data_IF_540517880902
#
_entry.id   IF_540517880902
#
_cell.length_a   1.000
_cell.length_b   1.000
_cell.length_c   1.000
_cell.angle_alpha   90.00
_cell.angle_beta   90.00
_cell.angle_gamma   90.00
#
_symmetry.space_group_name_H-M   'P 1'
#
loop_
_entity.id
_entity.type
_entity.pdbx_description
1 polymer ?
#
# COMPACT_ATOMS: atom_id res chain seq x y z
N UNK A 1 -1.69 -10.28 19.92
CA UNK A 1 -2.94 -9.43 19.42
C UNK A 1 -2.61 -9.25 18.11
N UNK A 2 -3.34 -9.22 17.19
CA UNK A 2 -3.60 -8.71 15.76
C UNK A 2 -3.62 -7.47 15.90
N UNK A 3 -4.15 -6.66 15.36
CA UNK A 3 -4.79 -5.18 14.98
C UNK A 3 -6.05 -5.31 15.11
N UNK A 4 -6.55 -6.00 14.03
CA UNK A 4 -8.21 -6.68 14.21
C UNK A 4 -8.84 -6.98 15.31
N UNK A 5 -8.25 -7.80 16.84
CA UNK A 5 -8.36 -8.24 18.12
C UNK A 5 -7.86 -6.64 19.08
N UNK A 6 -7.41 -5.41 18.44
CA UNK A 6 -6.92 -4.44 19.07
C UNK A 6 -8.15 -3.28 18.64
N UNK A 7 -8.74 -4.06 18.19
CA UNK A 7 -10.08 -2.74 17.38
C UNK A 7 -11.11 -3.21 17.67
N UNK A 8 -11.08 -4.66 18.03
CA UNK A 8 -12.71 -5.36 18.44
C UNK A 8 -13.27 -5.29 17.16
N UNK A 9 -12.60 -5.70 15.71
CA UNK A 9 -13.28 -5.92 14.64
C UNK A 9 -12.97 -7.06 13.69
N UNK A 10 -14.00 -7.73 13.04
CA UNK A 10 -13.83 -9.06 12.25
C UNK A 10 -14.27 -8.57 10.66
N UNK A 11 -13.35 -8.81 9.81
CA UNK A 11 -13.56 -8.79 8.51
C UNK A 11 -12.73 -9.64 7.76
N UNK A 12 -13.01 -10.35 6.72
CA UNK A 12 -12.29 -11.28 5.73
C UNK A 12 -10.53 -11.34 5.85
N UNK A 13 -9.95 -12.19 6.40
CA UNK A 13 -8.45 -12.16 6.02
C UNK A 13 -8.52 -13.66 5.18
N UNK A 14 -7.51 -13.13 4.01
CA UNK A 14 -7.18 -14.28 2.85
C UNK A 14 -5.66 -14.81 3.01
N UNK A 15 -5.36 -15.92 2.85
CA UNK A 15 -3.93 -16.14 2.79
C UNK A 15 -3.55 -15.41 1.12
N UNK A 16 -2.54 -14.75 1.08
CA UNK A 16 -1.96 -14.23 -0.17
C UNK A 16 -0.76 -15.39 -0.58
N UNK A 17 -0.59 -15.11 -2.18
CA UNK A 17 0.79 -16.33 -2.85
C UNK A 17 1.83 -15.89 -1.92
N UNK A 18 2.02 -17.01 -1.75
CA UNK A 18 3.18 -17.24 -0.62
C UNK A 18 5.03 -17.47 -1.47
N UNK A 19 4.72 -17.25 -2.95
CA UNK A 19 6.13 -17.50 -3.17
C UNK A 19 5.33 -15.87 -4.44
N UNK A 20 6.88 -15.60 -4.94
CA UNK A 20 6.83 -14.88 -6.69
C UNK A 20 6.20 -15.55 -7.77
N UNK A 21 5.62 -14.38 -8.66
CA UNK A 21 5.13 -14.83 -9.68
C UNK A 21 5.49 -15.61 -10.34
N UNK A 22 6.82 -15.77 -11.00
CA UNK A 22 7.23 -17.18 -11.70
C UNK A 22 7.29 -18.27 -10.83
N UNK A 23 6.94 -18.79 -9.46
CA UNK A 23 7.12 -19.45 -8.72
C UNK A 23 5.36 -20.18 -8.47
N UNK A 24 4.43 -19.24 -9.21
CA UNK A 24 3.47 -19.96 -9.32
C UNK A 24 2.62 -20.58 -10.62
N UNK A 25 2.81 -21.98 -10.40
CA UNK A 25 2.37 -22.97 -11.46
C UNK A 25 1.18 -22.84 -11.82
N UNK A 26 0.51 -23.11 -13.00
CA UNK A 26 -0.68 -23.25 -13.39
C UNK A 26 -2.23 -22.03 -12.89
N UNK A 27 -3.25 -22.82 -12.30
CA UNK A 27 -4.53 -22.06 -12.04
C UNK A 27 -4.04 -21.79 -10.77
N UNK A 28 -3.41 -22.26 -9.71
CA UNK A 28 -3.38 -22.34 -8.13
C UNK A 28 -2.71 -21.08 -7.61
N UNK A 29 -3.76 -20.48 -7.74
CA UNK A 29 -3.68 -19.05 -7.12
C UNK A 29 -4.18 -18.63 -5.42
N UNK A 30 -3.77 -17.97 -4.83
CA UNK A 30 -3.98 -17.78 -3.41
C UNK A 30 -5.58 -17.87 -3.19
N UNK A 31 -6.12 -18.01 -2.18
CA UNK A 31 -7.38 -17.58 -1.72
C UNK A 31 -7.19 -16.08 -1.73
N UNK A 32 -6.21 -15.42 -1.41
CA UNK A 32 -6.83 -13.27 -1.71
C UNK A 32 -6.70 -13.23 -3.34
N UNK A 33 -5.92 -13.92 -3.97
CA UNK A 33 -6.16 -13.69 -5.35
C UNK A 33 -7.60 -14.39 -6.03
N UNK A 34 -7.91 -15.38 -5.27
CA UNK A 34 -9.33 -15.72 -6.09
C UNK A 34 -10.02 -15.31 -5.61
N UNK A 35 -10.52 -14.61 -4.39
CA UNK A 35 -11.38 -13.36 -3.73
C UNK A 35 -11.33 -12.20 -4.23
N UNK A 36 -9.91 -12.01 -4.62
CA UNK A 36 -9.78 -10.73 -6.02
C UNK A 36 -10.78 -10.60 -6.70
N UNK A 37 -10.34 -11.47 -7.66
CA UNK A 37 -11.44 -11.69 -8.78
C UNK A 37 -12.93 -12.05 -8.57
N UNK A 38 -13.12 -12.57 -7.77
CA UNK A 38 -14.83 -12.63 -7.25
C UNK A 38 -15.07 -11.59 -6.85
N UNK A 39 -14.90 -10.42 -5.92
CA UNK A 39 -14.92 -9.10 -5.92
C UNK A 39 -14.84 -8.51 -7.34
N UNK A 40 -13.91 -8.20 -7.74
CA UNK A 40 -13.87 -7.47 -9.13
C UNK A 40 -14.68 -8.12 -10.01
N UNK A 41 -15.76 -9.16 -9.88
CA UNK A 41 -16.51 -9.95 -11.12
C UNK A 41 -17.61 -9.45 -10.36
N UNK A 42 -17.90 -9.00 -9.14
CA UNK A 42 -19.19 -8.65 -8.84
C UNK A 42 -20.18 -7.45 -9.53
N UNK A 43 -21.38 -7.07 -9.55
CA UNK A 43 -22.32 -6.55 -10.30
C UNK A 43 -22.80 -5.33 -9.25
N UNK A 44 -22.09 -4.76 -8.70
CA UNK A 44 -23.33 -4.01 -7.73
C UNK A 44 -23.43 -3.08 -7.81
N UNK A 45 -22.30 -2.19 -8.99
CA UNK A 45 -22.70 -0.78 -9.07
C UNK A 45 -21.35 -0.33 -8.53
N UNK A 46 -20.61 -0.56 -7.67
CA UNK A 46 -19.88 0.03 -6.65
C UNK A 46 -18.28 -0.03 -7.32
N UNK A 47 -17.47 1.28 -7.11
CA UNK A 47 -16.27 0.92 -7.52
C UNK A 47 -14.94 0.22 -6.62
N UNK A 48 -14.52 -0.57 -7.32
CA UNK A 48 -13.33 -1.50 -6.37
C UNK A 48 -11.58 -0.91 -6.15
N UNK A 49 -11.24 -0.63 -5.44
CA UNK A 49 -10.13 -0.12 -5.21
C UNK A 49 -9.30 -1.17 -4.71
N UNK A 50 -8.18 -1.49 -4.88
CA UNK A 50 -7.27 -2.66 -4.33
C UNK A 50 -6.24 -1.84 -3.94
N UNK A 51 -5.94 -2.08 -2.92
CA UNK A 51 -5.16 -1.33 -2.12
C UNK A 51 -3.69 -2.31 -1.90
N UNK A 52 -2.48 -1.95 -2.91
CA UNK A 52 -1.30 -2.87 -2.43
C UNK A 52 -0.13 -2.16 -1.72
N UNK A 53 -0.40 -2.72 -0.90
CA UNK A 53 0.92 -1.70 0.40
C UNK A 53 2.24 -2.64 0.43
N UNK A 54 2.71 -3.61 -0.50
CA UNK A 54 3.34 -4.61 -0.54
C UNK A 54 3.88 -5.26 -1.87
N UNK A 55 4.64 -6.35 -2.05
CA UNK A 55 4.51 -7.03 -3.66
C UNK A 55 3.07 -6.73 -4.09
N UNK A 56 2.88 -6.87 -5.53
CA UNK A 56 1.85 -7.04 -6.18
C UNK A 56 1.76 -7.95 -6.62
N UNK A 57 1.84 -9.38 -5.95
CA UNK A 57 1.77 -10.70 -6.50
C UNK A 57 0.51 -10.93 -6.47
N UNK A 58 -0.24 -10.85 -5.60
CA UNK A 58 -1.92 -11.04 -5.85
C UNK A 58 -2.28 -10.74 -6.77
N UNK A 59 -2.06 -9.38 -7.17
CA UNK A 59 -3.32 -8.96 -8.20
C UNK A 59 -2.71 -9.29 -9.65
N UNK A 60 -1.59 -9.56 -9.56
CA UNK A 60 -0.37 -9.94 -10.71
C UNK A 60 -1.14 -11.54 -11.39
N UNK A 61 -1.65 -12.61 -10.10
CA UNK A 61 -1.70 -13.62 -10.24
C UNK A 61 -3.43 -13.46 -10.66
N UNK A 62 -4.04 -12.70 -9.86
CA UNK A 62 -5.72 -12.44 -10.19
C UNK A 62 -5.45 -11.94 -12.11
N UNK A 63 -5.02 -10.74 -12.12
CA UNK A 63 -5.03 -10.66 -14.05
C UNK A 63 -4.61 -11.68 -15.13
N UNK A 64 -3.78 -12.31 -14.21
CA UNK A 64 -3.14 -13.82 -15.15
C UNK A 64 -3.96 -14.83 -15.34
N UNK A 65 -4.85 -15.12 -14.26
CA UNK A 65 -6.21 -16.21 -14.02
C UNK A 65 -7.18 -15.45 -14.80
N UNK A 66 -7.56 -14.26 -14.34
CA UNK A 66 -8.87 -13.70 -15.48
C UNK A 66 -8.71 -12.29 -15.50
N UNK A 67 -8.20 -12.13 -17.12
CA UNK A 67 -7.59 -11.01 -17.38
C UNK A 67 -8.94 -9.85 -17.78
N UNK A 68 -10.31 -10.47 -17.57
CA UNK A 68 -11.06 -9.74 -17.33
C UNK A 68 -11.86 -9.12 -16.34
N UNK A 69 -11.06 -9.14 -15.28
CA UNK A 69 -11.28 -8.26 -14.29
C UNK A 69 -9.90 -6.65 -14.40
N UNK A 70 -9.58 -6.69 -15.08
CA UNK A 70 -8.52 -5.29 -15.69
C UNK A 70 -9.46 -4.17 -15.79
N UNK A 71 -10.66 -4.01 -16.49
CA UNK A 71 -11.70 -2.87 -16.13
C UNK A 71 -12.27 -2.58 -15.17
N UNK A 72 -12.56 -3.53 -14.36
CA UNK A 72 -13.60 -3.53 -13.02
C UNK A 72 -12.87 -3.35 -11.79
N UNK A 73 -11.68 -2.31 -11.86
CA UNK A 73 -10.71 -2.23 -10.83
C UNK A 73 -9.76 -0.92 -10.89
N UNK A 74 -9.41 -0.25 -9.71
CA UNK A 74 -8.75 0.86 -10.01
C UNK A 74 -7.59 -0.12 -8.83
N UNK A 75 -6.22 -0.08 -9.32
CA UNK A 75 -5.19 -0.67 -8.53
C UNK A 75 -4.13 0.72 -7.80
N UNK A 76 -4.47 0.62 -6.60
CA UNK A 76 -3.40 1.39 -5.91
C UNK A 76 -2.37 0.88 -5.34
N UNK A 77 -1.11 1.38 -5.62
CA UNK A 77 -0.02 0.90 -5.30
C UNK A 77 0.98 1.85 -4.78
N UNK A 78 1.42 1.25 -3.44
CA UNK A 78 2.72 1.63 -2.73
C UNK A 78 3.81 1.12 -3.28
N UNK A 79 4.52 1.81 -4.54
CA UNK A 79 5.92 0.88 -4.91
C UNK A 79 6.22 1.64 -6.30
N UNK A 80 7.97 1.06 -6.21
CA UNK A 80 8.77 1.69 -7.40
C UNK A 80 9.17 2.67 -6.89
N UNK A 81 10.20 3.38 -7.65
CA UNK A 81 11.63 4.60 -7.31
C UNK A 81 10.24 5.79 -7.67
N UNK A 82 10.63 7.22 -7.27
CA UNK A 82 10.23 8.06 -7.82
C UNK A 82 10.83 8.68 -9.31
N UNK A 83 10.59 8.83 -10.17
CA UNK A 83 10.50 8.86 -11.81
C UNK A 83 11.87 9.86 -11.81
N UNK A 84 12.23 10.93 -11.05
CA UNK A 84 13.21 11.89 -11.37
C UNK A 84 14.29 11.83 -10.26
N UNK A 85 14.27 11.08 -9.38
CA UNK A 85 15.17 10.51 -8.29
C UNK A 85 15.65 9.15 -8.33
N UNK A 86 15.80 8.66 -9.29
CA UNK A 86 16.32 7.30 -9.52
C UNK A 86 17.37 7.31 -8.61
N UNK A 87 17.83 6.86 -7.32
CA UNK A 87 18.95 6.65 -6.61
C UNK A 87 19.35 5.26 -6.61
N UNK A 88 20.63 4.97 -7.50
CA UNK A 88 21.50 3.69 -8.16
C UNK A 88 21.41 2.87 -6.34
N UNK A 89 21.48 2.84 -5.16
CA UNK A 89 22.30 2.77 -4.25
C UNK A 89 20.65 2.22 -3.31
N UNK A 90 19.97 2.19 -3.99
CA UNK A 90 18.38 1.95 -2.95
C UNK A 90 17.50 1.31 -3.78
N UNK A 91 17.68 -0.54 -3.40
CA UNK A 91 16.60 -1.24 -4.09
C UNK A 91 15.23 -0.87 -3.33
N UNK A 92 13.85 -0.52 -4.32
CA UNK A 92 12.55 -0.15 -4.02
C UNK A 92 11.91 -1.57 -3.19
N UNK A 93 11.72 -1.89 -2.06
CA UNK A 93 11.65 -3.30 -1.22
C UNK A 93 10.28 -3.65 -2.55
N UNK A 94 9.11 -2.89 -2.31
CA UNK A 94 7.23 -3.55 -2.73
C UNK A 94 8.10 -4.24 -4.18
N UNK A 95 8.59 -3.32 -5.55
CA UNK A 95 8.95 -3.63 -6.60
C UNK A 95 9.51 -5.01 -6.71
N UNK A 96 10.62 -4.32 -6.20
CA UNK A 96 11.68 -5.50 -5.48
C UNK A 96 11.41 -6.91 -5.11
N UNK A 97 10.41 -7.33 -4.60
CA UNK A 97 10.03 -8.38 -4.03
C UNK A 97 9.42 -9.51 -5.28
N UNK A 98 8.85 -8.63 -6.16
CA UNK A 98 8.58 -9.39 -7.24
C UNK A 98 8.16 -8.61 -9.01
N UNK A 99 9.40 -8.18 -8.92
CA UNK A 99 9.49 -7.74 -10.34
C UNK A 99 8.89 -7.88 -11.60
N UNK A 100 8.45 -9.55 -12.08
CA UNK A 100 7.47 -9.58 -12.82
C UNK A 100 6.30 -9.71 -12.67
N UNK A 101 6.19 -9.74 -11.12
CA UNK A 101 4.17 -9.22 -10.95
C UNK A 101 4.23 -7.81 -11.05
N UNK A 102 5.12 -6.72 -10.97
CA UNK A 102 5.30 -5.34 -11.11
C UNK A 102 5.05 -5.02 -12.68
N UNK A 103 5.72 -5.64 -13.51
CA UNK A 103 5.95 -5.45 -14.60
C UNK A 103 4.88 -6.29 -15.54
N UNK A 104 3.74 -7.26 -15.26
CA UNK A 104 2.57 -7.64 -15.52
C UNK A 104 1.86 -6.31 -14.72
N UNK A 105 1.65 -6.11 -14.26
CA UNK A 105 0.37 -5.06 -14.05
C UNK A 105 0.75 -3.83 -14.14
N UNK A 106 1.94 -3.52 -14.68
CA UNK A 106 2.34 -1.92 -14.86
C UNK A 106 1.90 -1.74 -16.78
N UNK A 107 1.96 -3.43 -17.43
CA UNK A 107 1.76 -3.30 -18.51
C UNK A 107 0.04 -4.27 -19.18
N UNK A 108 -0.68 -4.34 -18.10
CA UNK A 108 -2.05 -4.89 -18.15
C UNK A 108 -3.07 -4.16 -18.58
N UNK A 109 -2.54 -2.54 -18.42
CA UNK A 109 -3.61 -1.81 -19.02
C UNK A 109 -5.20 -1.39 -17.82
N UNK A 110 -4.65 -2.34 -16.40
CA UNK A 110 -5.43 -1.64 -15.46
C UNK A 110 -5.12 -0.62 -15.33
N UNK A 111 -6.31 0.21 -14.34
CA UNK A 111 -6.52 1.68 -14.01
C UNK A 111 -5.50 1.45 -12.55
N UNK A 112 -3.93 1.63 -12.66
CA UNK A 112 -3.29 1.87 -12.21
C UNK A 112 -2.68 3.32 -11.40
N UNK A 113 -2.90 3.31 -9.56
CA UNK A 113 -2.24 4.69 -9.52
C UNK A 113 -0.97 4.10 -8.15
N UNK A 114 -0.30 4.85 -8.77
CA UNK A 114 1.44 4.14 -8.32
C UNK A 114 1.60 5.43 -7.45
N UNK A 115 2.07 5.27 -6.27
CA UNK A 115 2.45 5.86 -5.28
C UNK A 115 3.47 5.73 -5.06
N UNK A 116 5.08 6.42 -5.89
CA UNK A 116 6.56 6.04 -5.23
C UNK A 116 7.41 6.44 -4.21
N UNK A 117 8.31 5.73 -4.01
CA UNK A 117 9.22 6.23 -2.62
C UNK A 117 9.70 7.58 -2.41
N UNK A 118 9.80 8.07 -3.22
CA UNK A 118 9.80 9.83 -3.03
C UNK A 118 8.79 10.61 -2.33
N UNK A 119 7.48 9.76 -2.32
CA UNK A 119 5.96 10.34 -2.32
C UNK A 119 5.61 9.97 -0.86
N UNK A 120 5.60 8.36 -0.99
CA UNK A 120 5.47 7.46 0.28
C UNK A 120 6.54 7.72 1.38
N UNK A 121 7.72 7.90 0.90
CA UNK A 121 8.99 8.09 2.19
C UNK A 121 9.16 9.38 2.67
N UNK A 122 7.78 10.27 2.14
CA UNK A 122 7.74 11.83 2.90
C UNK A 122 6.52 11.69 4.27
N UNK A 123 5.86 10.38 4.14
CA UNK A 123 4.84 10.25 5.07
C UNK A 123 5.62 10.30 6.61
N UNK A 124 6.09 11.32 6.80
CA UNK A 124 6.75 11.10 8.27
C UNK A 124 6.17 11.79 9.24
N UNK A 125 6.44 10.71 10.58
CA UNK A 125 5.51 11.16 11.82
C UNK A 125 6.59 11.07 12.95
N UNK A 126 6.26 11.86 13.75
CA UNK A 126 6.98 11.75 15.17
C UNK A 126 7.06 11.02 16.45
N UNK A 127 7.93 9.94 16.69
CA UNK A 127 7.24 9.33 17.79
C UNK A 127 6.47 9.84 19.05
N UNK A 128 7.10 11.06 18.86
CA UNK A 128 6.55 11.91 20.26
C UNK A 128 5.02 11.96 20.39
N UNK A 129 4.19 12.81 18.59
CA UNK A 129 3.63 12.57 17.90
C UNK A 129 2.52 11.31 18.06
N UNK A 130 2.78 10.54 17.62
CA UNK A 130 2.48 8.44 17.72
C UNK A 130 1.92 8.65 19.28
N UNK A 131 3.02 8.91 20.33
CA UNK A 131 2.52 8.75 21.84
C UNK A 131 2.16 9.43 22.78
N UNK A 132 1.76 10.92 21.55
CA UNK A 132 0.44 11.79 22.59
C UNK A 132 -0.23 11.43 22.28
N UNK A 133 -0.35 11.31 20.75
CA UNK A 133 -2.15 11.37 20.03
C UNK A 133 -2.70 10.03 19.66
N UNK A 134 -1.35 8.92 19.41
CA UNK A 134 -2.26 8.14 19.23
C UNK A 134 -1.93 6.40 19.99
N UNK A 135 -0.94 6.63 21.28
CA UNK A 135 -1.00 5.83 22.05
C UNK A 135 -2.03 5.95 23.13
N UNK A 136 -2.74 7.06 23.25
CA UNK A 136 -3.62 6.98 24.35
C UNK A 136 -5.05 6.31 23.96
N UNK A 137 -5.09 5.97 22.24
CA UNK A 137 -6.41 5.32 21.62
C UNK A 137 -6.44 3.90 21.79
N UNK A 138 -6.99 3.25 23.57
CA UNK A 138 -7.35 2.46 24.09
C UNK A 138 -5.99 1.04 23.47
N UNK A 139 -6.58 -0.16 23.27
CA UNK A 139 -5.42 -1.03 23.05
C UNK A 139 -5.00 -1.27 21.61
N UNK A 140 -5.90 -0.26 20.87
CA UNK A 140 -5.01 -0.29 19.23
C UNK A 140 -3.99 0.59 19.32
N UNK A 141 -3.82 2.04 20.04
CA UNK A 141 -3.49 2.85 20.21
C UNK A 141 -1.83 2.43 20.48
N UNK A 142 -1.74 1.61 21.92
CA UNK A 142 -0.99 1.23 22.19
C UNK A 142 -0.08 0.26 21.54
N UNK A 143 -1.08 -0.72 21.16
CA UNK A 143 -0.53 -1.47 19.99
C UNK A 143 0.50 -1.09 18.79
N UNK A 144 0.17 -0.39 18.04
CA UNK A 144 0.21 0.74 16.91
C UNK A 144 1.89 1.05 17.43
N UNK A 145 1.97 2.08 18.43
CA UNK A 145 2.96 2.33 19.44
C UNK A 145 3.76 2.28 19.80
N UNK A 146 3.72 0.32 20.46
CA UNK A 146 4.70 -0.35 21.06
C UNK A 146 5.64 -0.97 20.00
N UNK A 147 4.78 -1.69 18.77
CA UNK A 147 5.17 -2.03 17.80
C UNK A 147 6.26 -1.34 17.17
N UNK A 148 5.65 0.20 16.44
CA UNK A 148 7.17 0.84 16.11
C UNK A 148 7.82 1.57 16.93
N UNK A 149 7.85 1.70 17.99
CA UNK A 149 8.93 2.04 18.71
C UNK A 149 9.71 0.22 19.02
N UNK A 150 9.46 -0.45 18.89
CA UNK A 150 10.09 -1.97 18.82
C UNK A 150 11.03 -1.91 17.72
N UNK A 151 10.06 -2.20 16.61
CA UNK A 151 10.50 -1.99 15.18
C UNK A 151 12.22 -1.13 15.44
N UNK A 152 11.48 0.28 15.84
CA UNK A 152 12.78 0.78 15.42
C UNK A 152 13.62 1.46 16.18
N UNK A 153 14.16 0.33 16.92
CA UNK A 153 15.04 0.39 17.97
C UNK A 153 15.48 -1.51 17.86
N UNK A 154 15.23 -1.88 16.63
CA UNK A 154 15.81 -3.25 16.13
C UNK A 154 16.61 -3.08 15.02
N UNK A 155 17.47 -4.09 14.77
CA UNK A 155 18.75 -3.61 13.45
C UNK A 155 18.32 -4.07 12.60
N UNK A 156 17.14 -3.97 12.16
CA UNK A 156 16.06 -4.04 10.94
C UNK A 156 15.98 -2.24 10.36
N UNK A 157 15.96 -1.11 11.72
CA UNK A 157 15.48 -0.29 10.94
C UNK A 157 16.09 0.71 10.54
N UNK A 158 17.20 0.26 10.00
CA UNK A 158 17.90 1.52 9.17
C UNK A 158 17.72 2.56 8.28
N UNK A 159 16.41 2.00 7.49
CA UNK A 159 15.89 2.93 7.13
C UNK A 159 14.51 3.77 7.59
N UNK A 160 14.64 3.86 9.00
CA UNK A 160 13.49 4.50 9.91
C UNK A 160 14.55 5.00 10.51
N UNK A 161 15.84 5.76 10.94
CA UNK A 161 16.39 5.85 11.97
C UNK A 161 16.01 7.03 12.56
N UNK A 162 16.13 7.40 14.85
CA UNK A 162 15.75 8.40 15.05
C UNK A 162 14.03 8.45 15.18
N UNK A 163 13.98 9.29 15.84
CA UNK A 163 12.59 9.99 16.44
C UNK A 163 11.53 10.11 15.75
N UNK A 164 11.70 9.18 14.51
CA UNK A 164 10.51 9.12 13.56
C UNK A 164 9.90 7.89 12.84
N UNK A 165 8.64 7.88 12.48
CA UNK A 165 8.57 6.88 11.59
C UNK A 165 7.36 7.14 10.63
N UNK A 166 7.75 6.31 9.53
CA UNK A 166 7.15 6.27 7.99
C UNK A 166 6.11 5.68 7.72
N UNK A 167 4.78 6.18 8.19
CA UNK A 167 3.78 5.57 7.81
C UNK A 167 3.19 5.62 6.32
N UNK A 168 4.40 5.14 5.04
CA UNK A 168 4.26 5.44 3.48
C UNK A 168 3.47 4.27 3.03
N UNK A 169 2.16 3.43 3.87
CA UNK A 169 1.02 3.29 3.32
C UNK A 169 -0.10 3.52 3.22
N UNK A 170 0.30 4.63 4.17
CA UNK A 170 -1.31 5.44 4.60
C UNK A 170 -1.62 6.41 3.28
N UNK A 171 -0.90 7.22 2.33
CA UNK A 171 -1.19 7.71 1.00
C UNK A 171 -2.07 6.90 0.59
N UNK A 172 -2.03 5.07 -0.18
CA UNK A 172 -2.82 4.35 -0.83
C UNK A 172 -4.59 4.49 -0.15
N UNK A 173 -4.39 4.32 1.07
CA UNK A 173 -5.84 5.11 1.93
C UNK A 173 -6.31 6.21 1.77
N UNK A 174 -5.83 7.63 1.69
CA UNK A 174 -5.96 8.76 1.46
C UNK A 174 -5.90 8.73 0.10
N UNK A 175 -5.47 8.31 -1.34
CA UNK A 175 -6.01 8.84 -2.45
C UNK A 175 -7.05 7.93 -2.58
N UNK A 176 -7.90 6.88 -1.81
CA UNK A 176 -8.85 6.11 -2.10
C UNK A 176 -10.50 6.89 -1.80
N UNK A 177 -10.15 7.29 -0.55
CA UNK A 177 -11.09 8.31 -0.02
C UNK A 177 -11.05 9.91 -0.41
N UNK A 178 -10.02 10.61 -1.16
CA UNK A 178 -9.98 11.28 -1.69
C UNK A 178 -9.18 11.45 -3.11
N UNK A 179 -9.24 11.41 -4.20
CA UNK A 179 -8.26 11.20 -5.39
C UNK A 179 -7.81 12.44 -5.18
N UNK A 180 -8.00 13.20 -4.98
CA UNK A 180 -7.04 15.14 -4.77
C UNK A 180 -6.46 15.45 -3.50
N UNK A 181 -6.38 14.26 -2.48
CA UNK A 181 -5.47 14.66 -1.41
C UNK A 181 -3.71 14.89 -1.80
N UNK A 182 -3.47 14.42 -2.93
CA UNK A 182 -2.26 14.95 -3.89
C UNK A 182 -2.23 15.61 -5.12
N UNK A 183 -0.96 15.40 -5.65
CA UNK A 183 -1.10 15.72 -7.35
C UNK A 183 -0.59 14.74 -7.74
N UNK A 184 -0.73 14.62 -9.27
CA UNK A 184 -0.11 13.49 -9.97
C UNK A 184 -0.30 14.37 -11.59
N UNK A 185 0.49 12.58 -12.04
CA UNK A 185 0.79 12.95 -13.48
C UNK A 185 0.62 11.51 -14.30
N UNK A 186 -0.09 11.60 -15.30
CA UNK A 186 -0.23 10.15 -16.43
C UNK A 186 0.85 10.27 -17.22
N UNK A 187 1.28 8.58 -16.97
CA UNK A 187 2.31 8.84 -17.64
C UNK A 187 2.72 7.47 -18.29
N UNK A 188 3.37 7.44 -19.76
CA UNK A 188 3.61 5.65 -19.94
C UNK A 188 4.42 4.96 -18.89
N UNK A 189 3.73 3.55 -18.42
CA UNK A 189 4.02 2.95 -17.41
C UNK A 189 5.69 2.38 -17.91
N UNK A 190 6.36 2.17 -16.82
CA UNK A 190 8.20 1.78 -17.01
C UNK A 190 7.76 0.04 -17.59
N UNK A 191 9.02 -0.22 -17.33
CA UNK A 191 9.96 -1.20 -17.21
C UNK A 191 10.78 -1.32 -15.80
N UNK A 192 10.16 -2.66 -15.05
CA UNK A 192 11.18 -2.32 -14.04
C UNK A 192 12.44 -3.46 -14.36
N UNK A 193 13.17 -2.70 -13.70
CA UNK A 193 14.62 -3.51 -14.34
C UNK A 193 14.53 -4.58 -12.66
N UNK A 194 15.92 -5.61 -13.32
CA UNK A 194 15.85 -6.39 -12.01
C UNK A 194 16.34 -5.66 -10.68
N UNK A 195 17.14 -4.79 -10.62
CA UNK A 195 18.04 -3.95 -9.52
C UNK A 195 16.27 -2.56 -8.89
N UNK A 196 15.34 -2.54 -9.75
CA UNK A 196 14.27 -2.00 -9.40
C UNK A 196 14.37 -0.47 -10.00
N UNK A 197 15.52 -0.37 -10.97
CA UNK A 197 15.69 0.59 -11.82
C UNK A 197 14.32 0.83 -12.80
N UNK A 198 13.98 1.96 -13.30
CA UNK A 198 13.34 1.76 -15.18
C UNK A 198 13.77 1.97 -16.43
N UNK A 199 13.48 1.03 -17.50
CA UNK A 199 13.64 1.74 -18.59
C UNK A 199 11.93 1.84 -19.27
N UNK A 200 12.36 2.63 -19.98
CA UNK A 200 11.17 3.63 -20.77
C UNK A 200 10.89 3.16 -22.07
N UNK A 201 10.11 2.93 -22.87
CA UNK A 201 9.38 2.39 -24.07
C UNK A 201 8.42 3.09 -24.45
N UNK A 202 8.55 3.88 -25.67
CA UNK A 202 7.12 4.40 -25.85
C UNK A 202 5.97 3.21 -26.20
N UNK A 203 4.69 3.55 -26.04
CA UNK A 203 3.37 3.03 -26.63
C UNK A 203 3.02 2.04 -25.30
N UNK A 204 3.93 2.01 -24.05
CA UNK A 204 2.78 1.60 -23.12
C UNK A 204 2.17 2.15 -22.63
N UNK A 205 0.77 1.25 -21.48
CA UNK A 205 0.12 2.22 -21.07
C UNK A 205 -0.05 2.56 -20.27
N UNK A 206 -0.99 4.14 -20.03
CA UNK A 206 -0.73 5.23 -19.47
C UNK A 206 -0.62 5.09 -17.87
N UNK A 207 -0.04 4.94 -16.84
CA UNK A 207 -0.45 4.92 -15.16
C UNK A 207 -0.99 6.36 -14.78
N UNK A 208 -1.49 6.65 -13.75
CA UNK A 208 -1.29 7.66 -12.47
C UNK A 208 0.08 7.30 -11.96
N UNK A 209 0.59 8.51 -11.74
CA UNK A 209 1.86 8.52 -10.76
C UNK A 209 1.37 9.63 -9.72
N UNK A 210 1.54 9.56 -8.74
CA UNK A 210 0.99 10.73 -7.66
C UNK A 210 2.88 11.46 -7.42
N UNK A 211 2.78 12.44 -7.64
CA UNK A 211 3.45 13.43 -7.29
C UNK A 211 4.12 13.67 -6.23
N UNK A 212 3.17 14.20 -5.11
CA UNK A 212 2.72 14.87 -4.29
C UNK A 212 1.62 14.21 -3.11
N UNK A 213 1.81 14.08 -1.88
CA UNK A 213 0.64 13.88 -0.78
C UNK A 213 0.43 14.78 0.05
N UNK A 214 -0.99 14.97 0.10
CA UNK A 214 -1.25 16.30 1.75
C UNK A 214 -1.06 15.20 2.91
N UNK A 215 -0.09 14.95 3.63
CA UNK A 215 0.34 14.17 4.56
C UNK A 215 -0.65 14.66 5.98
N UNK A 216 -0.81 16.06 5.65
CA UNK A 216 -1.66 16.48 7.12
C UNK A 216 -3.13 15.77 7.00
N UNK A 217 -3.72 15.95 5.45
CA UNK A 217 -5.48 15.34 5.49
C UNK A 217 -4.97 14.30 6.27
N UNK A 218 -4.31 12.94 5.50
CA UNK A 218 -3.94 11.64 5.80
C UNK A 218 -3.95 11.15 7.44
N UNK A 219 -3.14 12.23 7.96
CA UNK A 219 -2.44 12.00 9.19
C UNK A 219 -3.56 12.45 10.31
N UNK A 220 -4.51 13.20 10.00
CA UNK A 220 -5.06 14.39 10.34
C UNK A 220 -6.57 13.37 10.60
N UNK A 221 -6.50 12.35 9.40
CA UNK A 221 -7.91 11.74 9.46
C UNK A 221 -7.88 10.00 10.25
N UNK A 222 -6.79 9.88 9.74
CA UNK A 222 -6.76 8.66 10.94
C UNK A 222 -6.43 9.09 12.44
N UNK A 223 -6.00 9.95 12.80
CA UNK A 223 -5.65 10.16 14.33
C UNK A 223 -6.84 10.59 14.81
N UNK A 224 -7.12 11.31 14.03
CA UNK A 224 -9.07 11.76 14.22
C UNK A 224 -9.79 10.62 14.64
N UNK A 225 -9.87 9.50 13.34
CA UNK A 225 -10.82 8.05 13.71
C UNK A 225 -10.19 7.43 14.74
N UNK A 226 -8.81 7.19 15.00
CA UNK A 226 -8.68 6.78 16.23
C UNK A 226 -9.06 7.48 17.72
N UNK A 227 -8.98 8.81 17.57
CA UNK A 227 -9.33 8.99 18.78
C UNK A 227 -10.87 9.12 19.34
N UNK A 228 -11.73 9.51 18.14
CA UNK A 228 -13.08 9.19 17.99
C UNK A 228 -13.51 7.95 18.36
N UNK A 229 -13.18 6.92 17.84
CA UNK A 229 -13.33 5.36 18.20
C UNK A 229 -12.96 4.52 19.67
N UNK A 230 -11.67 5.45 19.58
CA UNK A 230 -11.15 4.41 20.60
C UNK A 230 -10.56 5.28 21.96
N UNK A 231 -10.02 6.34 21.72
CA UNK A 231 -9.61 8.05 22.64
C UNK A 231 -10.08 8.11 23.99
N UNK A 232 -9.87 8.75 25.25
CA UNK A 232 -10.54 8.36 26.52
C UNK A 232 -12.23 9.00 26.11
N UNK A 233 -12.60 8.64 26.68
CA UNK A 233 -14.13 8.63 26.46
C UNK A 233 -15.24 8.45 25.69
N UNK A 234 -14.91 7.47 24.80
CA UNK A 234 -15.13 6.99 23.46
C UNK A 234 -16.24 5.88 23.41
N UNK A 235 -16.29 5.31 25.06
CA UNK A 235 -17.31 4.49 25.29
C UNK A 235 -16.76 2.97 24.69
N UNK A 236 -15.46 2.51 23.96
CA UNK A 236 -14.95 1.61 23.54
C UNK A 236 -13.91 1.27 24.25
N UNK A 237 -13.86 2.18 25.42
CA UNK A 237 -12.59 1.76 26.77
C UNK A 237 -12.52 0.26 27.41
N UNK A 238 -12.48 -0.53 26.39
CA UNK A 238 -12.31 -2.15 27.19
C UNK A 238 -11.12 -2.75 26.91
#
# INVERSE_FOLDING_TARGET
MTVLDAMDISVPVYMGEEGKLSEIQGNDISPASKFLVEEAMRDDGKPLFVLCLGAITNVASAIREAPEIIPRMTVVWIGGHGYETVTPDFREFNSGNDIEAANLVVSSGVGLWQIPSNVYGSMRISLAEIQHRIYPCGKIGRHLFENMVKYNMSEHAGWTPGESWALGDNPAVGVAMDQNCGTYVYREAPIFNEDTTYTFKAGRPKIRVYTSINSRFIFEDLISKLQLNYGPGSGKQA
#
